data_IF_506216033426
#
_entry.id   IF_506216033426
#
_cell.length_a   1.000
_cell.length_b   1.000
_cell.length_c   1.000
_cell.angle_alpha   90.00
_cell.angle_beta   90.00
_cell.angle_gamma   90.00
#
_symmetry.space_group_name_H-M   'P 1'
#
loop_
_entity.id
_entity.type
_entity.pdbx_description
1 polymer ?
#
# COMPACT_ATOMS: atom_id res chain seq x y z
N UNK A 1 43.82 -50.67 39.42
CA UNK A 1 44.53 -50.74 38.19
C UNK A 1 44.08 -49.35 37.44
N UNK A 2 45.36 -48.92 37.32
CA UNK A 2 44.46 -47.44 36.38
C UNK A 2 44.77 -48.16 35.01
N UNK A 3 43.68 -48.02 33.96
CA UNK A 3 43.31 -47.98 32.96
C UNK A 3 43.57 -47.24 31.97
N UNK A 4 44.44 -47.45 30.47
CA UNK A 4 45.19 -47.26 29.59
C UNK A 4 44.21 -46.09 28.88
N UNK A 5 45.16 -45.08 29.40
CA UNK A 5 44.88 -43.63 28.35
C UNK A 5 45.64 -44.05 27.32
N UNK A 6 44.69 -43.55 26.37
CA UNK A 6 45.31 -43.39 24.78
C UNK A 6 45.57 -42.58 24.53
N UNK A 7 47.04 -42.47 23.80
CA UNK A 7 47.08 -40.35 23.34
C UNK A 7 46.23 -40.30 21.86
N UNK A 8 44.94 -39.51 22.47
CA UNK A 8 43.99 -38.25 21.26
C UNK A 8 44.95 -37.93 20.53
N UNK A 9 45.54 -38.49 19.02
CA UNK A 9 46.07 -37.63 18.44
C UNK A 9 45.54 -36.44 17.75
N UNK A 10 46.00 -35.53 17.38
CA UNK A 10 45.61 -34.14 17.09
C UNK A 10 44.36 -33.70 16.61
N UNK A 11 43.64 -33.10 17.05
CA UNK A 11 42.41 -32.93 16.89
C UNK A 11 42.33 -32.20 15.63
N UNK A 12 41.57 -32.48 14.74
CA UNK A 12 41.52 -31.60 13.01
C UNK A 12 41.08 -30.65 13.49
N UNK A 13 42.07 -29.44 12.71
CA UNK A 13 41.90 -28.02 12.86
C UNK A 13 40.19 -27.85 12.81
N UNK A 14 39.94 -26.49 13.88
CA UNK A 14 38.29 -26.29 13.35
C UNK A 14 38.30 -25.71 12.24
N UNK A 15 37.13 -25.43 11.72
CA UNK A 15 36.56 -24.75 10.11
C UNK A 15 37.12 -23.68 10.25
N UNK A 16 37.05 -22.37 11.19
CA UNK A 16 37.54 -21.46 11.26
C UNK A 16 39.10 -21.35 11.82
N UNK A 17 39.82 -21.54 12.44
CA UNK A 17 41.27 -22.37 11.87
C UNK A 17 41.72 -22.54 10.68
N UNK A 18 41.20 -23.25 9.87
CA UNK A 18 41.33 -23.71 8.50
C UNK A 18 40.99 -22.35 7.54
N UNK A 19 40.03 -21.77 8.01
CA UNK A 19 39.86 -20.91 7.12
C UNK A 19 40.95 -19.77 7.47
N UNK A 20 41.21 -19.45 8.52
CA UNK A 20 42.24 -18.52 9.47
C UNK A 20 43.79 -18.27 8.50
N UNK A 21 43.87 -19.84 8.48
CA UNK A 21 45.42 -20.11 7.80
C UNK A 21 45.38 -20.35 6.13
N UNK A 22 44.21 -20.47 5.78
CA UNK A 22 44.22 -20.12 4.35
C UNK A 22 43.73 -18.71 3.97
N UNK A 23 43.24 -17.90 4.88
CA UNK A 23 43.48 -16.22 4.56
C UNK A 23 44.76 -16.00 4.51
N UNK A 24 45.59 -16.66 5.43
CA UNK A 24 47.09 -16.43 5.19
C UNK A 24 47.91 -16.41 4.59
N UNK A 25 47.60 -17.64 3.26
CA UNK A 25 47.84 -17.74 1.90
C UNK A 25 47.68 -16.46 1.10
N UNK A 26 46.13 -15.99 1.24
CA UNK A 26 46.27 -14.71 0.24
C UNK A 26 47.04 -13.70 1.06
N UNK A 27 47.81 -13.75 1.75
CA UNK A 27 48.97 -12.80 2.16
C UNK A 27 50.39 -12.56 1.62
N UNK A 28 50.50 -14.55 0.71
CA UNK A 28 52.02 -14.53 0.40
C UNK A 28 51.78 -13.97 -1.51
N UNK A 29 52.78 -13.91 -1.54
CA UNK A 29 52.81 -12.80 -3.45
C UNK A 29 51.99 -14.30 -3.44
N UNK A 30 52.56 -15.48 -3.90
CA UNK A 30 52.58 -16.55 -4.72
C UNK A 30 50.95 -16.83 -4.88
N UNK A 31 50.08 -16.50 -3.62
CA UNK A 31 48.94 -17.14 -3.30
C UNK A 31 47.78 -15.92 -3.27
N UNK A 32 48.25 -15.07 -3.66
CA UNK A 32 47.53 -13.36 -3.53
C UNK A 32 45.97 -13.66 -4.36
N UNK A 33 45.05 -13.36 -4.21
CA UNK A 33 43.98 -13.51 -4.94
C UNK A 33 43.67 -11.45 -5.68
N UNK A 34 44.88 -10.74 -4.97
CA UNK A 34 44.56 -9.62 -5.74
C UNK A 34 45.48 -9.34 -4.37
N UNK A 35 46.55 -7.53 -5.57
CA UNK A 35 47.52 -7.24 -5.01
C UNK A 35 46.28 -5.82 -4.27
N UNK A 36 47.23 -5.46 -3.33
CA UNK A 36 47.05 -4.56 -2.74
C UNK A 36 47.24 -3.50 -3.30
N UNK A 37 46.06 -2.16 -3.03
CA UNK A 37 45.83 -1.30 -3.68
C UNK A 37 47.18 0.44 -3.02
N UNK A 38 47.45 0.07 -1.88
CA UNK A 38 48.02 0.79 -0.71
C UNK A 38 49.39 0.90 -1.30
N UNK A 39 50.56 1.66 -1.06
CA UNK A 39 52.33 1.63 -1.08
C UNK A 39 52.40 0.50 0.05
N UNK A 40 52.78 -0.40 -0.24
CA UNK A 40 53.67 -1.61 0.39
C UNK A 40 54.79 -1.23 0.62
N UNK A 41 55.30 -1.66 1.74
CA UNK A 41 57.12 -1.39 2.46
C UNK A 41 57.72 -2.75 1.81
N UNK A 42 56.49 -4.19 1.15
CA UNK A 42 57.24 -5.23 0.36
C UNK A 42 57.40 -5.21 -1.00
N UNK A 43 59.37 -4.58 -1.04
CA UNK A 43 60.03 -4.88 -2.55
C UNK A 43 59.60 -5.57 -3.59
N UNK A 44 59.37 -6.56 -3.18
CA UNK A 44 59.08 -7.79 -3.95
C UNK A 44 57.32 -7.98 -4.09
N UNK A 45 56.25 -6.97 -3.29
CA UNK A 45 54.98 -6.53 -3.78
C UNK A 45 55.22 -5.44 -4.89
N UNK A 46 55.77 -4.61 -4.57
CA UNK A 46 55.90 -3.60 -5.35
C UNK A 46 56.60 -3.15 -6.55
N UNK A 47 57.50 -4.51 -6.67
CA UNK A 47 57.91 -4.77 -8.13
C UNK A 47 56.81 -5.97 -8.74
N UNK A 48 55.98 -6.57 -7.79
CA UNK A 48 54.48 -7.62 -8.68
C UNK A 48 54.07 -6.16 -9.20
N UNK A 49 53.40 -5.08 -8.73
CA UNK A 49 52.49 -4.37 -8.85
C UNK A 49 53.46 -3.67 -9.83
N UNK A 50 54.65 -3.23 -10.07
CA UNK A 50 55.17 -2.51 -11.47
C UNK A 50 55.34 -3.70 -12.17
N UNK A 51 55.46 -4.87 -12.24
CA UNK A 51 55.32 -5.65 -13.22
C UNK A 51 53.64 -5.98 -13.98
N UNK A 52 52.46 -5.61 -13.16
CA UNK A 52 51.14 -6.01 -13.59
C UNK A 52 50.93 -4.50 -14.19
N UNK A 53 51.88 -3.23 -13.83
CA UNK A 53 51.27 -2.02 -14.46
C UNK A 53 52.90 -1.76 -15.92
N UNK A 54 53.37 -2.81 -15.90
CA UNK A 54 54.21 -2.61 -17.03
C UNK A 54 54.01 -2.76 -18.72
N UNK A 55 53.72 -2.07 -19.19
CA UNK A 55 53.22 -1.96 -20.56
C UNK A 55 52.50 -0.47 -20.97
N UNK A 56 52.01 -0.49 -22.48
CA UNK A 56 51.10 0.44 -22.71
C UNK A 56 49.75 0.10 -22.14
N UNK A 57 48.79 1.16 -21.82
CA UNK A 57 47.70 1.75 -21.30
C UNK A 57 46.90 0.14 -21.60
N UNK A 58 47.07 -0.16 -23.33
CA UNK A 58 46.44 -1.05 -23.69
C UNK A 58 46.32 -2.48 -23.32
N UNK A 59 47.35 -2.76 -23.28
CA UNK A 59 48.19 -4.04 -23.00
C UNK A 59 47.81 -4.28 -21.61
N UNK A 60 48.09 -3.27 -20.43
CA UNK A 60 47.87 -3.51 -19.49
C UNK A 60 45.86 -3.73 -19.17
N UNK A 61 45.57 -2.87 -19.71
CA UNK A 61 43.63 -2.86 -19.70
C UNK A 61 42.95 -4.46 -20.52
N UNK A 62 44.00 -4.39 -21.65
CA UNK A 62 43.53 -6.03 -22.03
C UNK A 62 43.91 -6.81 -20.89
N UNK A 63 44.62 -6.90 -20.20
CA UNK A 63 45.54 -8.08 -19.26
C UNK A 63 44.52 -8.13 -18.35
N UNK A 64 43.96 -6.90 -18.03
CA UNK A 64 43.02 -7.26 -16.78
C UNK A 64 41.60 -7.65 -17.49
N UNK A 65 41.23 -7.29 -18.68
CA UNK A 65 39.89 -7.75 -19.41
C UNK A 65 40.21 -9.20 -19.36
N UNK A 66 41.31 -9.70 -19.61
CA UNK A 66 41.21 -11.39 -19.76
C UNK A 66 40.67 -11.82 -18.38
N UNK A 67 41.98 -11.32 -17.60
CA UNK A 67 41.46 -11.46 -15.86
C UNK A 67 39.81 -11.90 -15.44
N UNK A 68 39.56 -10.55 -15.96
CA UNK A 68 38.14 -10.15 -15.57
C UNK A 68 36.65 -11.27 -16.35
N UNK A 69 37.10 -11.72 -17.28
CA UNK A 69 36.53 -13.02 -18.31
C UNK A 69 36.64 -14.22 -17.43
N UNK A 70 37.94 -14.49 -17.16
CA UNK A 70 37.76 -16.15 -16.38
C UNK A 70 37.23 -15.44 -15.20
N UNK A 71 37.36 -14.96 -14.47
CA UNK A 71 36.47 -14.30 -12.94
C UNK A 71 35.31 -14.42 -13.47
N UNK A 72 34.40 -14.06 -14.40
CA UNK A 72 32.84 -13.76 -14.82
C UNK A 72 32.49 -15.14 -15.54
N UNK A 73 33.45 -15.76 -16.24
CA UNK A 73 32.96 -17.49 -16.52
C UNK A 73 32.92 -18.12 -15.07
N UNK A 74 33.61 -17.61 -14.10
CA UNK A 74 33.63 -18.80 -12.64
C UNK A 74 32.57 -18.16 -12.03
N UNK A 75 31.98 -17.13 -12.43
CA UNK A 75 30.58 -16.72 -11.85
C UNK A 75 30.89 -15.69 -10.62
N UNK A 76 32.06 -15.17 -10.42
CA UNK A 76 32.66 -14.57 -9.45
C UNK A 76 32.51 -13.55 -9.63
N UNK A 77 31.32 -12.52 -9.65
CA UNK A 77 30.93 -11.30 -10.16
C UNK A 77 31.87 -10.14 -9.62
N UNK A 78 32.29 -10.11 -8.20
CA UNK A 78 33.00 -9.15 -7.20
C UNK A 78 34.30 -9.12 -7.77
N UNK A 79 34.62 -10.25 -7.63
CA UNK A 79 36.13 -10.40 -8.22
C UNK A 79 36.17 -9.87 -9.95
N UNK A 80 35.76 -9.84 -10.80
CA UNK A 80 35.70 -9.62 -12.00
C UNK A 80 35.39 -8.12 -12.09
N UNK A 81 34.51 -7.80 -11.06
CA UNK A 81 34.06 -6.53 -11.13
C UNK A 81 35.26 -5.75 -11.26
N UNK A 82 36.19 -6.14 -9.86
CA UNK A 82 37.89 -5.67 -9.40
C UNK A 82 38.42 -5.26 -10.87
N UNK A 83 38.97 -6.46 -11.28
CA UNK A 83 39.65 -6.67 -12.51
C UNK A 83 39.22 -5.40 -13.80
N UNK A 84 38.16 -5.53 -14.21
CA UNK A 84 37.24 -4.78 -15.18
C UNK A 84 37.62 -3.36 -14.67
N UNK A 85 37.39 -2.88 -13.62
CA UNK A 85 37.33 -1.26 -12.86
C UNK A 85 38.82 -1.11 -13.25
N UNK A 86 40.03 -1.94 -13.05
CA UNK A 86 41.31 -1.49 -12.80
C UNK A 86 41.81 -1.53 -14.53
N UNK A 87 41.41 -2.36 -15.22
CA UNK A 87 40.94 -2.38 -16.80
C UNK A 87 40.84 -0.96 -16.94
N UNK A 88 39.47 -0.48 -16.89
CA UNK A 88 39.35 0.89 -17.44
C UNK A 88 40.12 2.23 -16.36
N UNK A 89 40.76 1.93 -15.20
CA UNK A 89 41.50 2.63 -14.35
C UNK A 89 42.60 2.69 -15.40
N UNK A 90 43.25 1.67 -16.13
CA UNK A 90 44.55 1.92 -16.78
C UNK A 90 44.27 3.38 -17.75
N UNK A 91 43.29 3.56 -18.38
CA UNK A 91 43.00 4.84 -19.35
C UNK A 91 43.42 3.77 -20.78
N UNK A 92 42.71 2.97 -21.56
CA UNK A 92 43.41 2.37 -22.61
C UNK A 92 42.75 3.64 -23.32
N UNK A 93 43.52 3.27 -24.48
CA UNK A 93 43.46 4.25 -25.67
C UNK A 93 43.03 4.14 -26.65
N UNK A 94 42.57 2.62 -27.16
CA UNK A 94 41.91 2.11 -27.42
C UNK A 94 40.45 2.01 -27.60
N UNK A 95 39.46 2.72 -27.81
CA UNK A 95 38.05 3.15 -27.89
C UNK A 95 37.34 1.70 -27.87
N UNK A 96 37.61 0.63 -28.83
CA UNK A 96 37.12 -0.68 -28.63
C UNK A 96 36.92 -1.14 -27.44
N UNK A 97 38.60 -1.60 -27.07
CA UNK A 97 39.05 -1.65 -25.74
C UNK A 97 37.85 -1.39 -24.57
N UNK A 98 38.10 -0.05 -24.60
CA UNK A 98 37.29 0.55 -23.55
C UNK A 98 36.20 0.39 -23.38
N UNK A 99 35.10 0.57 -24.34
CA UNK A 99 33.72 0.07 -24.88
C UNK A 99 33.65 -1.63 -23.90
N UNK A 100 34.59 -2.20 -24.31
CA UNK A 100 33.96 -3.86 -24.04
C UNK A 100 34.29 -3.65 -22.63
N UNK A 101 35.48 -2.84 -21.87
CA UNK A 101 35.84 -2.81 -20.62
C UNK A 101 34.44 -2.83 -19.64
N UNK A 102 33.81 -1.21 -19.92
CA UNK A 102 32.76 -0.58 -19.53
C UNK A 102 31.16 -1.67 -19.69
N UNK A 103 30.79 -2.13 -20.72
CA UNK A 103 30.00 -3.31 -20.88
C UNK A 103 30.93 -4.65 -20.07
N UNK A 104 31.84 -4.83 -20.25
CA UNK A 104 31.77 -5.90 -19.14
C UNK A 104 31.93 -5.77 -17.37
N UNK A 105 32.29 -4.82 -17.05
CA UNK A 105 31.96 -4.04 -15.61
C UNK A 105 30.22 -4.30 -15.16
N UNK A 106 29.56 -3.68 -16.90
CA UNK A 106 28.22 -3.23 -16.65
C UNK A 106 27.50 -4.45 -16.46
N UNK A 107 28.28 -5.58 -17.40
CA UNK A 107 27.23 -7.21 -16.85
C UNK A 107 27.49 -7.44 -15.40
N UNK A 108 28.74 -7.57 -14.65
CA UNK A 108 29.26 -7.63 -13.46
C UNK A 108 28.15 -6.41 -12.52
N UNK A 109 27.86 -5.58 -12.63
CA UNK A 109 27.09 -4.85 -11.95
C UNK A 109 25.49 -5.52 -12.04
N UNK A 110 25.07 -6.29 -13.33
CA UNK A 110 23.75 -5.89 -13.19
C UNK A 110 23.46 -7.46 -12.63
N UNK A 111 24.80 -8.99 -12.28
CA UNK A 111 24.60 -9.71 -11.72
C UNK A 111 24.02 -9.97 -10.52
N UNK A 112 24.96 -8.48 -10.05
CA UNK A 112 24.89 -7.66 -8.16
C UNK A 112 24.18 -7.25 -8.11
N UNK A 113 23.23 -6.59 -8.96
CA UNK A 113 21.97 -5.61 -8.43
C UNK A 113 22.35 -3.87 -8.74
N UNK A 114 23.58 -3.87 -8.72
CA UNK A 114 23.84 -2.31 -8.85
C UNK A 114 23.50 -1.79 -9.82
N UNK A 115 21.96 -1.49 -10.03
CA UNK A 115 21.51 -0.96 -11.25
C UNK A 115 21.81 0.28 -11.90
N UNK A 116 21.90 1.22 -11.03
CA UNK A 116 22.65 2.28 -11.04
C UNK A 116 24.12 2.87 -11.80
N UNK A 117 24.87 1.72 -11.16
CA UNK A 117 26.00 1.57 -11.74
C UNK A 117 26.10 0.66 -13.15
N UNK A 118 25.47 0.25 -13.49
CA UNK A 118 25.12 -0.61 -14.94
C UNK A 118 24.25 0.59 -15.69
N UNK A 119 23.46 1.57 -15.45
CA UNK A 119 23.25 2.81 -16.59
C UNK A 119 24.33 3.65 -16.50
N UNK A 120 24.99 3.80 -15.37
CA UNK A 120 26.49 4.61 -16.03
C UNK A 120 27.46 4.37 -16.70
N UNK A 121 27.72 2.60 -16.50
CA UNK A 121 28.76 1.96 -17.27
C UNK A 121 28.13 2.13 -18.63
N UNK A 122 26.65 1.49 -18.73
CA UNK A 122 26.44 1.61 -20.19
C UNK A 122 26.09 3.25 -21.29
N UNK A 123 25.71 4.30 -20.45
CA UNK A 123 25.87 5.48 -20.91
C UNK A 123 27.25 5.77 -21.32
N UNK A 124 28.35 5.15 -20.59
CA UNK A 124 30.00 5.91 -21.48
C UNK A 124 30.35 5.27 -22.13
N UNK A 125 29.47 3.48 -22.31
CA UNK A 125 30.02 2.35 -23.15
C UNK A 125 29.22 3.17 -24.77
N UNK A 126 27.58 3.99 -24.76
CA UNK A 126 27.31 4.17 -25.35
C UNK A 126 27.79 5.54 -26.22
N UNK A 127 28.62 6.27 -25.55
CA UNK A 127 29.19 7.36 -25.95
C UNK A 127 30.42 7.04 -26.70
N UNK A 128 31.17 6.36 -26.67
CA UNK A 128 32.10 5.38 -27.12
C UNK A 128 31.59 4.87 -28.45
N UNK A 129 30.58 3.55 -28.40
CA UNK A 129 29.90 2.99 -29.67
C UNK A 129 28.17 3.20 -29.31
N UNK A 130 28.10 4.07 -30.13
CA UNK A 130 26.19 4.49 -30.16
C UNK A 130 25.43 3.19 -30.44
N UNK A 131 26.02 1.88 -31.29
CA UNK A 131 25.26 0.86 -31.63
C UNK A 131 25.99 -0.17 -30.82
N UNK A 132 26.02 -0.02 -29.62
CA UNK A 132 26.39 -1.00 -29.13
C UNK A 132 24.93 -1.98 -28.55
N UNK A 133 24.43 -3.08 -29.18
CA UNK A 133 23.33 -3.91 -28.43
C UNK A 133 23.45 -4.53 -27.38
N UNK A 134 24.88 -4.67 -26.27
CA UNK A 134 25.22 -5.05 -25.34
C UNK A 134 24.94 -3.95 -24.31
N UNK A 135 25.65 -2.78 -24.20
CA UNK A 135 25.02 -1.63 -23.43
C UNK A 135 23.62 -1.66 -23.74
N UNK A 136 22.73 -1.46 -24.63
CA UNK A 136 20.99 -1.24 -24.46
C UNK A 136 20.64 -1.91 -24.13
N UNK A 137 21.31 -3.61 -24.29
CA UNK A 137 20.12 -4.80 -23.46
C UNK A 137 20.62 -4.43 -22.01
N UNK A 138 21.78 -4.20 -21.36
CA UNK A 138 21.84 -3.98 -20.35
C UNK A 138 21.48 -2.75 -19.24
N UNK A 139 21.27 -2.10 -20.29
CA UNK A 139 20.41 -0.63 -19.62
C UNK A 139 18.84 -0.90 -19.54
N UNK A 140 18.72 -1.49 -21.02
CA UNK A 140 17.13 -1.94 -20.73
C UNK A 140 16.62 -3.03 -19.28
N UNK A 141 17.24 -4.17 -19.05
CA UNK A 141 17.33 -4.95 -18.18
C UNK A 141 17.57 -4.08 -16.61
N UNK A 142 18.23 -3.49 -16.58
CA UNK A 142 18.64 -2.69 -15.38
C UNK A 142 17.27 -1.57 -15.56
N UNK A 143 16.68 -0.78 -15.81
CA UNK A 143 15.71 -0.14 -15.90
C UNK A 143 14.07 -0.83 -16.06
N UNK A 144 14.46 -1.92 -16.50
CA UNK A 144 12.86 -2.77 -15.84
C UNK A 144 13.19 -3.29 -14.85
N UNK A 145 14.31 -3.52 -13.99
CA UNK A 145 14.67 -4.09 -12.50
C UNK A 145 14.23 -2.81 -11.74
N UNK A 146 14.17 -1.61 -11.93
CA UNK A 146 14.13 -0.40 -11.47
C UNK A 146 12.61 0.08 -11.56
N UNK A 147 11.36 -0.60 -12.04
CA UNK A 147 10.20 -0.25 -12.68
C UNK A 147 10.31 1.05 -13.92
N UNK A 148 11.49 1.43 -13.82
CA UNK A 148 11.42 2.59 -15.24
C UNK A 148 11.34 1.97 -16.43
N UNK A 149 9.58 1.25 -16.95
CA UNK A 149 9.64 0.69 -17.74
C UNK A 149 9.56 1.14 -19.01
N UNK A 150 9.16 2.38 -19.21
CA UNK A 150 9.15 3.34 -20.39
C UNK A 150 10.41 3.72 -21.14
N UNK A 151 11.56 3.81 -19.58
CA UNK A 151 13.34 4.36 -20.51
C UNK A 151 13.61 2.55 -20.95
N UNK A 152 13.14 1.07 -20.38
CA UNK A 152 13.40 0.66 -20.71
C UNK A 152 12.99 0.12 -22.36
N UNK A 153 11.69 0.64 -22.66
CA UNK A 153 11.14 0.41 -24.07
C UNK A 153 12.12 1.20 -24.24
N UNK A 154 12.28 2.97 -24.42
CA UNK A 154 13.00 3.79 -25.37
C UNK A 154 14.46 2.96 -25.68
N UNK A 155 14.94 2.48 -24.81
CA UNK A 155 16.30 1.52 -24.69
C UNK A 155 16.16 0.25 -25.49
N UNK A 156 15.44 -0.18 -25.84
CA UNK A 156 15.00 -1.69 -26.34
C UNK A 156 15.02 -1.39 -28.02
N UNK A 157 14.33 -0.38 -28.04
CA UNK A 157 13.33 0.50 -29.43
C UNK A 157 14.64 0.91 -30.37
N UNK A 158 15.59 1.71 -29.67
CA UNK A 158 17.01 2.21 -30.32
C UNK A 158 17.69 0.99 -30.45
N UNK A 159 17.61 -0.29 -30.25
CA UNK A 159 18.57 -1.31 -30.01
C UNK A 159 17.90 -1.46 -31.52
N UNK A 160 16.68 -2.01 -31.40
CA UNK A 160 16.28 -2.60 -32.40
C UNK A 160 16.24 -2.04 -33.86
N UNK A 161 16.38 -0.57 -33.69
CA UNK A 161 16.40 -0.15 -34.96
C UNK A 161 17.76 -0.03 -35.65
N UNK A 162 18.99 -0.89 -35.35
CA UNK A 162 19.86 -0.77 -36.18
C UNK A 162 20.15 -2.24 -35.65
N UNK A 163 19.81 -3.01 -35.11
CA UNK A 163 19.93 -4.49 -34.76
C UNK A 163 18.53 -5.20 -34.28
N UNK A 164 17.38 -5.39 -35.37
CA UNK A 164 16.14 -5.68 -35.32
C UNK A 164 16.40 -7.80 -35.03
N UNK A 165 16.97 -8.28 -35.22
CA UNK A 165 17.02 -9.56 -35.44
C UNK A 165 17.83 -10.02 -33.56
N UNK A 166 17.76 -8.77 -32.41
CA UNK A 166 18.27 -9.49 -31.47
C UNK A 166 17.30 -9.90 -30.13
N UNK A 167 17.28 -11.28 -30.26
CA UNK A 167 16.20 -12.16 -29.67
C UNK A 167 16.05 -11.40 -28.22
N UNK A 168 17.12 -11.02 -27.51
CA UNK A 168 17.49 -11.04 -26.16
C UNK A 168 17.15 -9.91 -26.14
N UNK A 169 16.91 -8.57 -26.76
CA UNK A 169 16.26 -7.52 -26.63
C UNK A 169 14.64 -7.53 -27.50
N UNK A 170 14.26 -8.16 -27.80
CA UNK A 170 12.80 -8.27 -28.05
C UNK A 170 12.40 -8.90 -27.11
N UNK A 171 12.71 -9.67 -26.38
CA UNK A 171 12.19 -10.40 -25.50
C UNK A 171 12.33 -9.47 -24.20
N UNK A 172 13.40 -8.32 -24.09
CA UNK A 172 12.99 -7.51 -22.94
C UNK A 172 12.09 -6.20 -23.01
N UNK A 173 11.78 -6.44 -24.28
CA UNK A 173 11.19 -5.29 -24.92
C UNK A 173 9.78 -5.87 -24.83
N UNK A 174 8.86 -6.79 -24.89
CA UNK A 174 8.11 -7.84 -24.37
C UNK A 174 7.45 -7.87 -23.00
N UNK A 175 8.84 -8.04 -21.93
CA UNK A 175 8.89 -8.19 -21.01
C UNK A 175 8.20 -7.00 -20.59
N UNK A 176 8.77 -5.56 -21.00
CA UNK A 176 8.51 -4.20 -20.47
C UNK A 176 7.34 -3.87 -21.35
N UNK A 177 6.70 -4.08 -22.10
CA UNK A 177 5.61 -3.44 -22.48
C UNK A 177 4.67 -4.31 -22.15
N UNK A 178 4.13 -5.77 -21.71
CA UNK A 178 3.50 -6.41 -20.24
C UNK A 178 3.62 -5.77 -19.08
N UNK A 179 5.13 -5.33 -18.42
CA UNK A 179 4.84 -5.13 -17.34
C UNK A 179 4.49 -3.60 -16.94
N UNK A 180 4.07 -2.46 -18.28
CA UNK A 180 4.02 -1.14 -18.58
C UNK A 180 2.26 -1.68 -18.53
N UNK A 181 1.69 -2.13 -19.62
CA UNK A 181 0.41 -2.34 -19.68
C UNK A 181 -0.13 -2.83 -18.27
N UNK A 182 0.14 -3.83 -17.36
CA UNK A 182 -0.01 -3.98 -16.50
C UNK A 182 -0.63 -3.01 -14.99
N UNK A 183 0.67 -2.20 -14.88
CA UNK A 183 0.61 -1.28 -14.51
C UNK A 183 -0.33 0.70 -14.82
N UNK A 184 -0.06 0.07 -16.14
CA UNK A 184 -1.70 1.42 -16.61
C UNK A 184 -2.79 0.19 -16.68
N UNK A 185 -3.45 -0.76 -16.20
CA UNK A 185 -4.25 -1.40 -16.28
C UNK A 185 -4.72 -1.42 -14.65
N UNK A 186 -3.89 -1.22 -13.63
CA UNK A 186 -3.84 -1.20 -12.64
C UNK A 186 -3.83 0.41 -11.74
N UNK A 187 -3.86 1.70 -12.78
CA UNK A 187 -3.70 2.75 -12.40
C UNK A 187 -4.93 3.28 -12.65
N UNK A 188 -5.43 2.38 -14.15
CA UNK A 188 -6.73 2.84 -14.59
C UNK A 188 -8.18 2.29 -13.55
N UNK A 189 -7.51 1.10 -12.88
CA UNK A 189 -9.02 0.54 -12.22
C UNK A 189 -8.54 1.50 -10.81
N UNK A 190 -7.45 1.70 -10.22
CA UNK A 190 -7.63 2.61 -9.30
C UNK A 190 -8.56 3.89 -9.09
N UNK A 191 -7.67 4.69 -10.31
CA UNK A 191 -8.92 5.88 -10.73
C UNK A 191 -10.06 5.83 -10.85
N UNK A 192 -10.74 4.76 -11.67
CA UNK A 192 -12.00 4.16 -12.00
C UNK A 192 -12.73 4.04 -10.51
N UNK A 193 -11.96 3.27 -9.72
CA UNK A 193 -12.64 3.40 -8.13
C UNK A 193 -12.43 4.33 -7.55
N UNK A 194 -11.72 5.19 -7.17
CA UNK A 194 -11.71 6.80 -6.49
C UNK A 194 -13.04 7.55 -7.14
N UNK A 195 -12.92 7.42 -8.97
CA UNK A 195 -14.28 8.01 -9.33
C UNK A 195 -15.25 7.48 -8.55
N UNK A 196 -15.66 6.26 -8.92
CA UNK A 196 -16.85 5.83 -7.95
C UNK A 196 -17.15 5.83 -7.06
N UNK A 197 -16.16 6.32 -6.09
CA UNK A 197 -16.19 6.48 -4.40
C UNK A 197 -16.58 8.39 -4.17
N UNK A 198 -15.88 8.98 -4.97
CA UNK A 198 -16.45 10.15 -5.16
C UNK A 198 -17.45 10.68 -5.74
N UNK A 199 -18.04 9.92 -6.45
CA UNK A 199 -19.56 10.00 -7.19
C UNK A 199 -20.63 9.54 -5.72
N UNK A 200 -20.21 8.15 -5.31
CA UNK A 200 -21.15 8.04 -4.66
C UNK A 200 -20.57 8.96 -3.16
N UNK A 201 -20.20 9.28 -2.91
CA UNK A 201 -19.95 10.00 -1.74
C UNK A 201 -20.97 11.58 -1.99
N UNK A 202 -20.28 11.95 -3.57
CA UNK A 202 -21.32 13.49 -4.09
C UNK A 202 -23.39 13.15 -3.40
N UNK A 203 -23.42 11.35 -4.27
CA UNK A 203 -24.51 11.40 -4.29
C UNK A 203 -25.44 11.35 -2.45
N UNK A 204 -24.36 10.73 -1.91
CA UNK A 204 -25.29 10.73 -0.41
C UNK A 204 -25.10 12.42 0.04
N UNK A 205 -23.92 12.90 -0.13
CA UNK A 205 -23.95 14.35 0.41
C UNK A 205 -25.21 15.30 -0.02
N UNK A 206 -25.92 14.90 -1.44
CA UNK A 206 -26.72 15.67 -1.71
C UNK A 206 -27.82 14.99 -1.10
N UNK A 207 -28.25 13.88 -0.84
CA UNK A 207 -29.03 13.31 -0.36
C UNK A 207 -29.39 13.86 1.50
N UNK A 208 -28.38 13.59 1.75
CA UNK A 208 -28.84 14.35 3.36
C UNK A 208 -28.52 15.54 3.05
N UNK A 209 -28.62 16.43 2.30
CA UNK A 209 -28.67 18.30 2.01
C UNK A 209 -30.37 17.95 1.91
N UNK A 210 -30.91 16.94 0.85
CA UNK A 210 -32.25 17.46 0.74
C UNK A 210 -33.40 17.00 2.25
N UNK A 211 -32.66 15.75 2.50
CA UNK A 211 -33.37 15.67 3.77
C UNK A 211 -33.11 16.75 5.11
N UNK A 212 -32.35 17.25 4.81
CA UNK A 212 -31.89 17.98 5.99
C UNK A 212 -31.30 17.50 7.28
N UNK A 213 -30.69 16.55 6.99
CA UNK A 213 -29.57 15.65 7.55
C UNK A 213 -28.42 16.66 8.10
N UNK A 214 -27.84 16.29 9.21
CA UNK A 214 -27.02 16.47 9.66
C UNK A 214 -25.87 15.45 10.21
N UNK A 215 -24.95 14.86 9.53
CA UNK A 215 -23.88 14.23 9.69
C UNK A 215 -22.81 14.64 10.78
N UNK A 216 -22.47 13.60 11.81
CA UNK A 216 -21.74 14.06 13.15
C UNK A 216 -20.44 12.76 13.38
N UNK A 217 -19.59 13.03 12.94
CA UNK A 217 -18.18 12.39 12.93
C UNK A 217 -18.49 12.15 14.32
N UNK A 218 -17.59 10.70 14.15
CA UNK A 218 -17.20 10.50 16.10
C UNK A 218 -15.82 11.06 16.68
N UNK A 219 -15.65 11.46 17.49
CA UNK A 219 -14.87 11.82 17.81
C UNK A 219 -13.51 11.03 18.33
N UNK A 220 -13.24 9.69 18.34
CA UNK A 220 -12.82 8.81 18.83
C UNK A 220 -12.41 7.66 17.38
N UNK A 221 -12.61 8.25 16.41
CA UNK A 221 -12.06 7.77 14.82
C UNK A 221 -12.75 6.35 14.81
N UNK A 222 -13.58 5.46 14.92
CA UNK A 222 -14.18 4.59 15.35
C UNK A 222 -15.35 4.42 14.44
N UNK A 223 -15.04 3.74 13.47
CA UNK A 223 -16.19 3.57 12.25
C UNK A 223 -17.32 1.82 12.55
N UNK A 224 -18.49 2.92 12.06
CA UNK A 224 -19.70 2.17 12.35
C UNK A 224 -19.58 0.57 11.48
N UNK A 225 -19.49 -0.26 11.39
CA UNK A 225 -19.85 -1.58 10.83
C UNK A 225 -21.05 -1.37 9.71
N UNK A 226 -21.89 -0.52 9.86
CA UNK A 226 -23.50 -0.36 9.39
C UNK A 226 -23.30 1.38 9.25
N UNK A 227 -23.20 1.65 7.69
CA UNK A 227 -23.72 2.79 6.89
C UNK A 227 -24.73 3.30 5.92
N UNK A 228 -25.21 4.50 6.32
CA UNK A 228 -26.29 4.74 5.63
C UNK A 228 -25.98 4.52 4.36
N UNK A 229 -27.18 4.33 3.61
CA UNK A 229 -26.57 3.81 1.77
C UNK A 229 -28.29 3.74 1.21
N UNK A 230 -27.86 3.68 -0.01
CA UNK A 230 -29.16 3.45 -1.31
C UNK A 230 -30.03 2.11 -1.03
N UNK A 231 -30.73 2.06 -1.07
CA UNK A 231 -31.41 0.82 -1.15
C UNK A 231 -31.63 0.26 -3.16
N UNK A 232 -30.64 -0.74 -2.58
CA UNK A 232 -30.24 -1.66 -3.66
C UNK A 232 -31.43 -2.05 -4.61
N UNK A 233 -32.58 -2.49 -3.94
CA UNK A 233 -33.82 -2.80 -4.64
C UNK A 233 -34.74 -1.71 -4.97
N UNK A 234 -34.78 -0.38 -5.13
CA UNK A 234 -35.36 1.22 -5.45
C UNK A 234 -34.51 1.08 -6.50
N UNK A 235 -35.51 0.85 -8.23
CA UNK A 235 -34.76 1.33 -9.63
C UNK A 235 -34.65 2.57 -9.65
N UNK A 236 -35.19 3.50 -8.59
CA UNK A 236 -35.08 5.39 -8.56
C UNK A 236 -33.26 5.44 -7.61
N UNK A 237 -33.23 4.65 -6.88
CA UNK A 237 -31.91 5.04 -6.48
C UNK A 237 -32.20 6.39 -5.39
N UNK A 238 -33.14 6.56 -5.03
CA UNK A 238 -33.67 7.74 -4.38
C UNK A 238 -33.95 7.59 -2.89
N UNK A 239 -34.33 6.36 -2.67
CA UNK A 239 -34.28 5.45 -1.52
C UNK A 239 -33.28 5.06 -0.59
N UNK A 240 -33.62 5.94 0.96
CA UNK A 240 -31.96 5.60 1.72
C UNK A 240 -32.52 4.37 2.95
N UNK A 241 -31.58 3.70 2.93
CA UNK A 241 -31.61 2.90 4.37
C UNK A 241 -30.64 2.80 5.46
N UNK A 242 -31.15 3.47 6.36
CA UNK A 242 -30.54 3.68 7.45
C UNK A 242 -29.87 2.87 8.70
N UNK A 243 -28.88 2.77 9.14
CA UNK A 243 -28.69 2.10 10.81
C UNK A 243 -29.42 3.05 11.98
N UNK A 244 -30.52 2.61 12.49
CA UNK A 244 -31.51 3.12 13.24
C UNK A 244 -31.09 2.45 15.03
N UNK A 245 -30.90 3.42 15.83
CA UNK A 245 -30.95 3.10 16.95
C UNK A 245 -32.50 3.34 17.94
N UNK A 246 -33.19 2.45 18.46
CA UNK A 246 -34.38 2.63 19.21
C UNK A 246 -33.55 2.74 20.60
N UNK A 247 -34.17 4.04 21.19
CA UNK A 247 -33.94 3.69 22.71
C UNK A 247 -35.03 3.67 23.87
N UNK A 248 -34.77 3.02 24.75
CA UNK A 248 -35.88 2.92 25.80
C UNK A 248 -35.01 3.56 27.23
N UNK A 249 -35.74 4.68 27.56
CA UNK A 249 -34.72 5.27 28.42
C UNK A 249 -35.29 5.06 30.03
N UNK A 250 -36.63 4.27 29.96
CA UNK A 250 -37.11 3.38 31.08
C UNK A 250 -36.50 2.72 32.02
N UNK A 251 -35.61 1.72 30.80
CA UNK A 251 -35.08 0.26 31.06
C UNK A 251 -33.75 0.56 30.71
N UNK A 252 -33.18 1.78 30.68
CA UNK A 252 -31.85 1.77 30.04
C UNK A 252 -31.24 1.00 29.22
N UNK A 253 -31.57 0.52 27.90
CA UNK A 253 -31.65 -0.01 26.43
C UNK A 253 -31.62 0.24 25.85
N UNK A 254 -31.11 0.04 24.73
CA UNK A 254 -31.51 0.35 23.11
C UNK A 254 -31.39 -1.28 22.17
N UNK A 255 -32.46 -1.02 21.30
CA UNK A 255 -32.00 -2.23 20.05
C UNK A 255 -31.66 -1.37 18.56
N UNK A 256 -31.08 -1.91 18.05
CA UNK A 256 -30.07 -1.80 16.94
C UNK A 256 -31.22 -2.07 15.31
N UNK A 257 -31.63 -1.53 14.53
CA UNK A 257 -32.38 -1.87 13.08
C UNK A 257 -31.37 -1.25 12.38
N UNK A 258 -30.57 -2.36 11.83
CA UNK A 258 -29.43 -1.95 10.39
C UNK A 258 -29.69 -1.67 9.42
N UNK A 259 -31.14 -2.25 9.40
CA UNK A 259 -31.82 -1.70 7.86
C UNK A 259 -33.34 -1.25 8.07
N UNK A 260 -32.93 0.31 8.29
CA UNK A 260 -34.48 1.00 8.21
C UNK A 260 -34.53 1.95 7.28
N UNK A 261 -35.72 1.24 6.32
CA UNK A 261 -35.62 1.31 5.14
C UNK A 261 -36.67 2.81 5.00
N UNK A 262 -36.15 4.02 5.01
CA UNK A 262 -37.08 5.22 5.23
C UNK A 262 -38.48 5.53 4.62
N UNK A 263 -38.76 4.84 3.57
CA UNK A 263 -40.03 5.10 3.21
C UNK A 263 -40.98 4.02 4.19
N UNK A 264 -40.47 3.15 4.89
CA UNK A 264 -40.96 2.23 5.91
C UNK A 264 -42.02 3.09 7.31
N UNK A 265 -43.29 3.09 6.95
CA UNK A 265 -43.62 3.74 8.22
C UNK A 265 -43.14 3.21 9.49
N UNK A 266 -42.79 4.52 10.56
CA UNK A 266 -42.25 3.77 11.82
C UNK A 266 -43.48 2.79 12.55
N UNK A 267 -44.59 2.73 12.70
CA UNK A 267 -45.57 1.80 13.20
C UNK A 267 -45.36 0.14 12.70
N UNK A 268 -44.58 0.17 11.40
CA UNK A 268 -44.55 -1.16 10.70
C UNK A 268 -43.29 -1.54 11.33
N UNK A 269 -42.22 -1.34 11.35
CA UNK A 269 -40.61 -1.31 12.04
C UNK A 269 -41.10 -1.73 13.56
N UNK A 270 -41.85 -0.54 14.25
CA UNK A 270 -42.71 -1.53 15.75
C UNK A 270 -43.11 -3.01 15.58
N UNK A 271 -44.35 -2.52 14.95
CA UNK A 271 -44.75 -4.14 14.60
C UNK A 271 -43.91 -5.32 14.69
N UNK A 272 -42.84 -5.23 13.78
CA UNK A 272 -41.84 -6.06 13.57
C UNK A 272 -40.76 -6.27 14.66
N UNK A 273 -40.84 -5.26 15.54
CA UNK A 273 -39.64 -5.19 16.65
C UNK A 273 -40.67 -6.13 18.00
N UNK A 274 -42.27 -5.28 18.03
CA UNK A 274 -43.07 -5.50 18.92
C UNK A 274 -44.06 -6.49 18.40
N UNK A 275 -44.07 -7.86 17.80
CA UNK A 275 -45.47 -8.34 17.41
C UNK A 275 -46.13 -8.66 18.34
N UNK A 276 -47.30 -8.39 18.33
CA UNK A 276 -48.75 -9.00 19.10
C UNK A 276 -48.46 -10.47 19.42
N UNK A 277 -48.22 -11.16 18.84
CA UNK A 277 -47.96 -12.38 19.24
C UNK A 277 -46.75 -12.73 19.92
N UNK A 278 -46.18 -12.19 19.91
CA UNK A 278 -44.79 -12.64 20.47
C UNK A 278 -44.87 -12.41 22.55
N UNK A 279 -43.94 -13.07 23.05
CA UNK A 279 -43.81 -12.48 24.61
C UNK A 279 -42.63 -11.37 24.49
N UNK A 280 -43.71 -10.85 25.75
CA UNK A 280 -42.59 -9.02 26.25
C UNK A 280 -41.39 -9.28 25.80
N UNK A 281 -40.14 -8.72 25.72
CA UNK A 281 -38.92 -8.79 26.25
C UNK A 281 -38.58 -9.12 27.18
N UNK A 282 -36.99 -9.49 27.82
CA UNK A 282 -36.67 -9.88 29.26
C UNK A 282 -37.04 -8.64 30.22
N UNK A 283 -36.29 -8.01 29.41
CA UNK A 283 -36.48 -6.80 30.39
C UNK A 283 -37.69 -5.93 30.26
N UNK A 284 -38.89 -6.17 29.76
CA UNK A 284 -40.19 -5.81 29.33
C UNK A 284 -40.81 -6.09 30.75
N UNK A 285 -41.03 -6.26 32.08
CA UNK A 285 -41.73 -6.85 33.07
C UNK A 285 -42.92 -6.68 33.23
N UNK A 286 -43.12 -5.56 32.82
CA UNK A 286 -44.93 -5.20 32.41
C UNK A 286 -45.59 -5.13 31.64
N UNK A 287 -45.23 -5.29 30.62
CA UNK A 287 -45.35 -5.50 29.00
C UNK A 287 -45.88 -4.70 28.68
N UNK A 288 -45.56 -3.01 28.65
CA UNK A 288 -45.85 -2.04 28.39
C UNK A 288 -45.36 -1.68 26.99
N UNK A 289 -44.42 -2.46 26.36
CA UNK A 289 -43.54 -1.79 25.05
C UNK A 289 -45.17 -2.95 23.87
N UNK A 290 -46.15 -2.62 23.75
CA UNK A 290 -46.51 -3.54 22.84
C UNK A 290 -47.11 -1.78 21.79
N UNK A 291 -47.22 -2.25 20.09
CA UNK A 291 -46.98 -1.58 18.78
C UNK A 291 -47.82 -0.45 19.57
N UNK A 292 -49.25 -1.09 19.63
CA UNK A 292 -50.48 0.54 20.17
C UNK A 292 -49.95 0.90 20.94
N UNK A 293 -49.21 0.92 22.16
CA UNK A 293 -49.23 1.64 23.39
C UNK A 293 -48.12 2.52 23.03
N UNK A 294 -47.36 2.19 21.89
CA UNK A 294 -46.18 3.20 21.56
C UNK A 294 -45.79 4.57 21.21
N UNK A 295 -45.10 5.44 21.53
CA UNK A 295 -44.76 6.90 20.85
C UNK A 295 -43.38 6.80 20.69
N UNK A 296 -42.70 7.03 19.53
CA UNK A 296 -41.86 7.55 18.98
C UNK A 296 -41.18 9.41 19.06
N UNK A 297 -39.98 9.20 19.62
CA UNK A 297 -39.93 10.66 19.66
C UNK A 297 -38.43 10.70 18.60
N UNK A 298 -37.92 12.03 17.67
CA UNK A 298 -36.96 12.23 16.91
C UNK A 298 -36.63 13.79 17.71
N UNK A 299 -35.01 13.55 18.23
CA UNK A 299 -34.59 15.01 18.33
C UNK A 299 -33.62 16.04 17.19
N UNK A 300 -34.17 16.80 16.92
CA UNK A 300 -33.17 17.75 16.19
C UNK A 300 -32.03 18.30 16.41
N UNK A 301 -30.86 18.39 15.76
CA UNK A 301 -29.90 19.28 16.04
C UNK A 301 -29.87 20.52 17.21
N UNK A 302 -30.75 21.23 17.03
CA UNK A 302 -31.34 21.84 17.91
C UNK A 302 -31.96 21.75 19.20
N UNK A 303 -32.03 20.10 19.08
CA UNK A 303 -33.05 19.97 20.40
C UNK A 303 -34.11 20.30 20.56
N UNK A 304 -34.78 20.31 19.04
CA UNK A 304 -36.42 19.93 18.77
C UNK A 304 -37.08 18.59 19.07
N UNK A 305 -37.82 18.47 20.28
CA UNK A 305 -38.69 17.09 20.12
C UNK A 305 -39.35 17.18 19.26
N UNK A 306 -39.80 15.83 18.57
CA UNK A 306 -40.44 15.96 17.42
C UNK A 306 -41.33 14.65 18.02
N UNK A 307 -42.60 14.84 18.25
CA UNK A 307 -43.55 13.21 18.21
C UNK A 307 -43.94 12.65 16.86
N UNK A 308 -43.23 11.41 16.71
CA UNK A 308 -43.24 10.96 15.69
C UNK A 308 -44.86 9.89 15.48
N UNK A 309 -45.58 10.07 14.48
CA UNK A 309 -46.69 9.45 14.28
C UNK A 309 -46.73 8.06 13.83
N UNK A 310 -47.18 7.28 14.07
CA UNK A 310 -47.14 5.70 13.75
C UNK A 310 -47.11 5.15 12.01
N UNK A 311 -47.88 5.94 11.42
CA UNK A 311 -48.28 6.67 9.88
C UNK A 311 -46.53 6.96 9.11
N UNK A 312 -46.01 8.14 10.16
CA UNK A 312 -44.64 8.97 9.44
C UNK A 312 -43.88 7.88 9.37
N UNK A 313 -43.27 8.16 8.12
CA UNK A 313 -42.44 7.61 7.79
C UNK A 313 -40.41 8.50 8.16
N UNK A 314 -39.93 7.94 7.90
CA UNK A 314 -38.76 8.50 8.22
C UNK A 314 -38.06 9.82 7.35
N UNK A 315 -38.65 9.69 5.79
CA UNK A 315 -38.88 11.20 5.09
C UNK A 315 -39.76 12.32 5.21
N UNK A 316 -41.14 11.62 6.28
CA UNK A 316 -41.91 12.83 6.63
C UNK A 316 -41.48 13.39 8.34
N UNK A 317 -40.42 12.65 9.17
CA UNK A 317 -39.67 13.29 10.34
C UNK A 317 -38.59 14.12 9.79
N UNK A 318 -37.51 13.81 8.70
CA UNK A 318 -36.57 14.55 8.18
C UNK A 318 -36.99 15.98 7.43
N UNK A 319 -38.66 16.01 6.64
CA UNK A 319 -39.09 16.97 6.39
C UNK A 319 -39.91 18.00 7.69
N UNK A 320 -40.18 17.58 8.80
CA UNK A 320 -40.65 17.93 10.01
C UNK A 320 -39.68 18.67 10.70
N UNK A 321 -38.43 18.01 10.72
CA UNK A 321 -37.12 18.54 11.52
C UNK A 321 -36.14 19.82 10.66
N UNK A 322 -36.43 19.95 9.40
CA UNK A 322 -36.04 20.79 8.84
C UNK A 322 -36.08 22.26 9.26
N UNK A 323 -35.21 23.11 9.44
CA UNK A 323 -35.58 24.36 10.17
C UNK A 323 -36.73 25.11 8.86
N UNK A 324 -36.97 26.59 9.48
CA UNK A 324 -38.22 27.27 9.09
C UNK A 324 -37.36 28.44 8.35
N UNK A 325 -38.16 29.26 7.32
CA UNK A 325 -37.39 29.50 6.27
C UNK A 325 -36.81 31.18 7.43
N UNK A 326 -35.81 31.27 6.89
CA UNK A 326 -34.92 32.51 7.70
C UNK A 326 -34.17 32.30 9.30
N UNK A 327 -34.89 30.60 9.64
CA UNK A 327 -34.06 29.93 11.16
C UNK A 327 -32.46 29.44 10.56
N UNK A 328 -31.79 29.18 11.31
CA UNK A 328 -30.50 28.75 11.59
C UNK A 328 -30.82 26.75 11.14
N UNK A 329 -29.74 26.36 9.84
CA UNK A 329 -30.12 25.05 9.97
C UNK A 329 -30.26 24.46 11.06
N UNK A 330 -31.03 23.31 10.39
CA UNK A 330 -31.78 22.40 11.62
C UNK A 330 -31.96 21.26 10.90
N UNK A 331 -32.18 19.65 11.87
CA UNK A 331 -32.53 18.57 10.83
C UNK A 331 -32.56 17.44 12.14
N UNK A 332 -32.36 16.14 11.81
CA UNK A 332 -31.79 15.09 12.54
C UNK A 332 -30.18 14.64 12.30
N UNK A 333 -29.90 14.36 13.47
CA UNK A 333 -28.77 14.16 13.63
C UNK A 333 -28.01 12.93 13.78
N UNK A 334 -27.24 12.95 12.33
CA UNK A 334 -26.91 11.01 12.11
C UNK A 334 -25.61 10.95 12.46
N UNK A 335 -25.61 10.55 13.99
CA UNK A 335 -24.31 10.18 14.67
C UNK A 335 -23.77 9.08 13.99
N UNK A 336 -22.09 9.25 13.41
CA UNK A 336 -21.44 7.95 13.45
C UNK A 336 -22.16 6.62 12.27
N UNK A 337 -23.33 7.53 11.50
CA UNK A 337 -23.98 6.81 10.29
C UNK A 337 -25.60 6.64 11.07
N UNK A 338 -25.37 6.24 12.55
CA UNK A 338 -26.51 5.93 12.97
C UNK A 338 -27.78 7.61 13.87
N UNK A 339 -28.83 7.15 13.09
CA UNK A 339 -29.92 8.06 13.69
C UNK A 339 -30.21 7.18 15.26
N UNK A 340 -30.92 8.17 15.72
CA UNK A 340 -31.48 7.87 16.97
C UNK A 340 -32.85 8.07 17.41
N UNK A 341 -33.95 7.24 17.76
CA UNK A 341 -35.38 7.68 18.70
C UNK A 341 -35.38 7.02 20.29
N UNK A 342 -36.07 7.82 20.50
CA UNK A 342 -37.01 7.47 22.02
C UNK A 342 -37.87 7.04 21.95
N UNK A 343 -38.09 5.36 22.15
CA UNK A 343 -39.30 5.23 22.24
C UNK A 343 -39.86 4.08 23.86
N UNK A 344 -41.30 4.79 24.03
CA UNK A 344 -41.77 5.40 25.37
C UNK A 344 -43.37 4.94 25.26
N UNK A 345 -43.75 4.13 26.27
CA UNK A 345 -45.53 4.11 26.45
C UNK A 345 -45.94 5.04 26.93
N UNK A 346 -46.81 5.35 26.20
CA UNK A 346 -48.23 6.29 26.25
C UNK A 346 -48.61 6.33 27.97
N UNK A 347 -48.71 7.78 28.21
CA UNK A 347 -49.03 7.73 29.71
C UNK A 347 -47.89 8.73 30.33
N UNK A 348 -47.67 8.40 31.77
CA UNK A 348 -47.19 8.88 32.77
C UNK A 348 -45.35 8.60 32.41
N UNK A 349 -45.04 7.52 31.70
CA UNK A 349 -43.96 7.50 31.37
C UNK A 349 -43.59 8.77 30.43
N UNK A 350 -43.79 8.39 29.30
CA UNK A 350 -43.87 9.74 28.25
C UNK A 350 -43.78 10.90 28.55
N UNK A 351 -44.86 11.08 29.31
CA UNK A 351 -45.64 12.78 30.45
C UNK A 351 -43.86 12.99 31.09
N UNK A 352 -43.51 12.45 32.16
CA UNK A 352 -42.83 12.65 32.29
C UNK A 352 -41.15 12.57 32.20
N UNK A 353 -40.66 11.79 31.27
CA UNK A 353 -39.54 11.79 30.39
C UNK A 353 -39.87 13.25 29.36
N UNK A 354 -40.68 13.53 28.43
CA UNK A 354 -40.91 15.07 28.33
C UNK A 354 -40.55 16.09 28.68
N UNK A 355 -41.32 15.83 29.83
CA UNK A 355 -40.94 17.53 30.92
C UNK A 355 -39.33 17.43 31.86
N UNK A 356 -38.78 16.19 31.37
CA UNK A 356 -36.90 16.23 31.79
C UNK A 356 -36.67 16.68 30.66
N UNK A 357 -36.59 16.09 30.18
CA UNK A 357 -36.02 16.57 28.35
C UNK A 357 -36.08 17.99 28.11
N UNK A 358 -37.16 18.67 28.27
CA UNK A 358 -37.49 19.91 28.22
C UNK A 358 -36.47 20.57 29.24
N UNK A 359 -36.55 20.09 30.68
CA UNK A 359 -36.06 20.68 31.33
C UNK A 359 -34.18 20.81 31.19
N UNK A 360 -33.76 19.74 31.15
CA UNK A 360 -32.55 19.86 30.30
C UNK A 360 -32.30 20.59 29.19
N UNK A 361 -33.00 20.71 28.49
CA UNK A 361 -32.74 21.40 27.06
C UNK A 361 -32.90 22.78 27.43
N UNK A 362 -33.69 23.52 28.56
CA UNK A 362 -33.77 24.94 28.40
C UNK A 362 -32.44 25.26 29.60
N UNK A 363 -31.73 24.42 30.66
CA UNK A 363 -30.42 24.37 31.05
C UNK A 363 -29.32 24.50 30.81
N UNK A 364 -29.28 23.86 29.09
CA UNK A 364 -27.92 24.06 28.52
C UNK A 364 -28.00 24.77 27.50
N UNK A 365 -29.20 25.83 27.56
CA UNK A 365 -29.60 26.88 26.46
C UNK A 365 -29.58 28.21 27.32
N UNK A 366 -29.13 27.97 28.62
CA UNK A 366 -28.71 28.92 28.98
C UNK A 366 -27.26 29.27 29.80
#
# INVERSE_FOLDING_TARGET
MAGPTIPTGPYPPSKEDLDAKLAAFDTVPLFMKSLPSDDTEDTALAALQSLAHEGTPDEVAQNFKEQGNEYFRGKRYREALGFYTQGVDAEPTDVVLQEALLCNRAACNLELQNYGSVLRDCSKALTLNSRSSKAFYRSASALLALDRTEEALDCCDRCLAFDPGNKGVLQLRDRASQAKAAKDRKEKEKADRLRKEQEAKRQMDIAFRERSLISLPKADGSSNPYEPHFDAEDSTHSTLVFPVFFLYPQHATSDVIQEFVEDTPFGAHLAAMFPPQAPAPEWDKNGEYVEGQLVVYAMTHRKRLLKVGKKMTLRDVCKAAKAKEGEKRDGLEVKDGCLTFVVLPKGEVEAKWVEEYKRTRDAEAR
#
